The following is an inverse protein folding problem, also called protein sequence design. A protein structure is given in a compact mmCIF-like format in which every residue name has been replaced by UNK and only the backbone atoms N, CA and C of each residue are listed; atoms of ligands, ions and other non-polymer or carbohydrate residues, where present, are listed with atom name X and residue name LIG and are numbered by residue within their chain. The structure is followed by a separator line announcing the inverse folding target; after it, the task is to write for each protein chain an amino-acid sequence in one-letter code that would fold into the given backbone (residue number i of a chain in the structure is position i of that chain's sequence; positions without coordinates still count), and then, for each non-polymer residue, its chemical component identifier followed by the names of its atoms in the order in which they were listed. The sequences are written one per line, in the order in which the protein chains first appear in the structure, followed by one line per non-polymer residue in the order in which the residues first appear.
data_IF_732367347101
#
_entry.id   IF_732367347101
#
_cell.length_a   1.000
_cell.length_b   1.000
_cell.length_c   1.000
_cell.angle_alpha   90.00
_cell.angle_beta   90.00
_cell.angle_gamma   90.00
#
_symmetry.space_group_name_H-M   'P 1'
#
loop_
_entity.id
_entity.type
_entity.pdbx_description
1 polymer ?
#
# COMPACT_ATOMS: atom_id res chain seq x y z
N UNK A 1 -3.80 15.95 -1.83
CA UNK A 1 -3.61 16.09 -0.79
C UNK A 1 -2.27 15.25 0.30
N UNK A 2 -1.26 15.53 1.00
CA UNK A 2 -0.64 14.62 1.54
C UNK A 2 -0.62 14.76 2.62
N UNK A 3 -0.67 13.56 3.49
CA UNK A 3 -1.29 13.19 5.24
C UNK A 3 -0.12 14.04 5.88
N UNK A 4 1.05 14.17 5.46
CA UNK A 4 2.44 14.58 6.51
C UNK A 4 2.73 16.39 6.00
N UNK A 5 1.54 16.81 4.98
CA UNK A 5 1.51 18.32 4.47
C UNK A 5 1.38 19.16 5.52
N UNK A 6 1.58 20.93 5.37
CA UNK A 6 1.05 21.47 6.22
C UNK A 6 -0.36 21.78 6.28
N UNK A 7 -0.51 22.15 5.10
CA UNK A 7 -2.37 22.08 4.55
C UNK A 7 -3.24 21.12 5.59
N UNK A 8 -2.30 20.09 5.12
CA UNK A 8 -3.28 18.18 5.41
C UNK A 8 -3.37 18.96 6.82
N UNK A 9 -2.26 18.78 7.81
CA UNK A 9 -2.17 18.54 9.49
C UNK A 9 -2.48 19.93 10.09
N UNK A 10 -2.59 21.53 9.58
CA UNK A 10 -2.74 22.44 10.12
C UNK A 10 -4.46 23.39 10.14
N UNK A 11 -4.85 22.75 8.74
CA UNK A 11 -6.35 23.42 8.31
C UNK A 11 -7.25 22.13 7.87
N UNK A 12 -6.80 20.80 6.89
CA UNK A 12 -7.84 20.07 6.44
C UNK A 12 -8.16 19.44 8.02
N UNK A 13 -7.49 18.24 8.32
CA UNK A 13 -8.14 17.74 9.19
C UNK A 13 -8.65 18.65 10.35
N UNK A 14 -8.06 19.22 10.91
CA UNK A 14 -8.77 20.30 12.18
C UNK A 14 -10.10 20.68 12.09
N UNK A 15 -10.43 21.14 10.69
CA UNK A 15 -11.41 21.73 10.05
C UNK A 15 -12.73 20.40 9.68
N UNK A 16 -12.50 19.25 9.00
CA UNK A 16 -13.08 18.01 8.97
C UNK A 16 -13.05 17.56 9.96
N UNK A 17 -12.36 17.26 11.43
CA UNK A 17 -12.91 16.77 12.65
C UNK A 17 -13.79 17.33 13.58
N UNK A 18 -13.88 19.16 12.77
CA UNK A 18 -14.97 19.68 13.97
C UNK A 18 -16.23 19.63 13.12
N UNK A 19 -15.88 20.07 12.20
CA UNK A 19 -17.41 19.22 11.32
C UNK A 19 -17.89 17.80 11.20
N UNK A 20 -17.35 16.75 11.45
CA UNK A 20 -17.49 15.64 11.62
C UNK A 20 -18.66 15.57 13.01
N UNK A 21 -17.44 16.04 14.25
CA UNK A 21 -18.30 15.67 15.39
C UNK A 21 -19.31 16.88 15.29
N UNK A 22 -19.29 18.11 15.17
CA UNK A 22 -20.48 18.65 14.92
C UNK A 22 -21.59 18.08 14.75
N UNK A 23 -21.32 17.56 13.52
CA UNK A 23 -22.76 16.47 12.79
C UNK A 23 -22.78 15.43 13.67
N UNK A 24 -22.36 14.62 14.50
CA UNK A 24 -22.33 13.20 15.30
C UNK A 24 -23.87 13.08 15.61
N UNK A 25 -24.50 14.11 16.14
CA UNK A 25 -26.15 13.94 16.34
C UNK A 25 -26.77 13.14 15.14
N UNK A 26 -26.70 13.71 13.97
CA UNK A 26 -27.29 13.61 12.59
C UNK A 26 -26.08 12.58 11.99
N UNK A 27 -26.80 11.59 12.00
CA UNK A 27 -26.03 10.26 11.23
C UNK A 27 -26.08 10.53 9.99
N UNK A 28 -26.97 11.12 9.06
CA UNK A 28 -26.72 11.25 7.57
C UNK A 28 -25.87 12.65 6.87
N UNK A 29 -26.03 13.56 8.17
CA UNK A 29 -24.80 14.97 8.21
C UNK A 29 -23.72 14.52 8.09
N UNK A 30 -23.12 13.61 8.66
CA UNK A 30 -22.07 13.16 9.08
C UNK A 30 -22.05 11.99 7.49
N UNK A 31 -22.50 11.62 7.84
CA UNK A 31 -21.76 10.99 6.20
C UNK A 31 -21.86 11.66 5.07
N UNK A 32 -22.67 12.78 4.93
CA UNK A 32 -22.40 13.59 3.63
C UNK A 32 -20.71 14.55 4.04
N UNK A 33 -20.76 14.98 5.12
CA UNK A 33 -19.38 15.41 5.90
C UNK A 33 -18.55 14.85 5.62
N UNK A 34 -18.33 13.53 5.59
CA UNK A 34 -17.07 12.47 5.44
C UNK A 34 -16.93 12.09 3.86
N UNK A 35 -17.96 12.21 3.10
CA UNK A 35 -18.14 12.28 1.12
C UNK A 35 -17.83 13.70 1.00
N UNK A 36 -18.22 14.30 0.99
CA UNK A 36 -17.70 15.91 0.44
C UNK A 36 -15.98 15.79 1.29
N UNK A 37 -16.01 16.00 2.31
CA UNK A 37 -14.30 16.28 2.88
C UNK A 37 -13.17 14.97 1.70
N UNK A 38 -13.68 13.83 1.61
CA UNK A 38 -12.88 12.95 1.24
C UNK A 38 -12.74 13.16 -0.49
N UNK A 39 -14.00 13.87 -1.33
CA UNK A 39 -14.08 14.38 -2.39
C UNK A 39 -13.20 15.69 -2.78
N UNK A 40 -13.46 16.45 -1.75
CA UNK A 40 -12.06 18.01 -1.43
C UNK A 40 -10.70 17.26 -1.38
N UNK A 41 -10.47 15.83 -0.89
CA UNK A 41 -9.14 15.65 -0.30
C UNK A 41 -8.80 15.27 -1.58
N UNK A 42 -9.44 14.04 -2.56
CA UNK A 42 -9.17 13.48 -3.81
C UNK A 42 -8.76 14.90 -4.79
N UNK A 43 -9.66 15.68 -5.02
CA UNK A 43 -9.82 16.55 -5.52
C UNK A 43 -8.62 17.86 -5.57
N UNK A 44 -7.75 17.59 -4.44
CA UNK A 44 -6.81 18.51 -4.23
C UNK A 44 -5.71 17.82 -4.86
N UNK A 45 -5.59 16.68 -5.17
CA UNK A 45 -4.77 16.19 -6.01
C UNK A 45 -4.27 15.99 -7.46
N UNK A 46 -5.94 16.24 -7.94
CA UNK A 46 -5.75 16.63 -9.37
C UNK A 46 -7.61 16.37 -9.64
N UNK A 47 -8.38 17.70 -9.90
CA UNK A 47 -9.84 17.55 -9.87
C UNK A 47 -10.45 16.33 -11.43
N UNK A 48 -9.69 16.42 -12.29
CA UNK A 48 -9.71 15.64 -13.47
C UNK A 48 -10.39 14.51 -13.48
N UNK A 49 -9.54 14.01 -12.13
CA UNK A 49 -9.69 12.55 -11.69
C UNK A 49 -10.96 11.99 -10.85
N UNK A 50 -11.56 13.28 -10.21
CA UNK A 50 -12.95 13.17 -10.06
C UNK A 50 -14.21 12.10 -10.57
N UNK A 51 -14.77 12.92 -11.50
CA UNK A 51 -15.27 12.14 -12.32
C UNK A 51 -15.44 10.50 -12.78
N UNK A 52 -13.70 10.48 -12.99
CA UNK A 52 -13.68 8.86 -12.91
C UNK A 52 -13.63 7.67 -11.86
N UNK A 53 -13.39 8.26 -10.16
CA UNK A 53 -13.43 7.75 -9.25
C UNK A 53 -15.40 8.01 -9.12
N UNK A 54 -15.92 8.77 -9.55
CA UNK A 54 -17.65 8.67 -9.40
C UNK A 54 -17.93 7.68 -10.61
N UNK A 55 -17.71 7.83 -11.62
CA UNK A 55 -18.28 6.96 -12.59
C UNK A 55 -18.07 5.35 -12.17
N UNK A 56 -17.14 5.53 -11.46
CA UNK A 56 -16.97 4.01 -11.45
C UNK A 56 -17.31 3.72 -9.69
N UNK A 57 -18.07 4.55 -8.78
CA UNK A 57 -18.59 3.95 -7.71
C UNK A 57 -20.37 3.92 -7.76
N UNK A 58 -20.53 5.03 -9.04
CA UNK A 58 -21.53 4.90 -9.94
C UNK A 58 -22.23 4.01 -10.53
N UNK A 59 -21.80 3.38 -11.42
CA UNK A 59 -22.00 1.76 -12.24
C UNK A 59 -21.64 0.86 -11.79
N UNK A 60 -20.85 0.63 -10.01
CA UNK A 60 -21.10 -0.21 -9.65
C UNK A 60 -22.69 -0.24 -8.33
N UNK A 61 -22.47 1.06 -8.01
CA UNK A 61 -23.89 1.16 -7.63
C UNK A 61 -25.15 0.22 -8.35
N UNK A 62 -25.46 0.96 -9.79
CA UNK A 62 -26.26 0.56 -10.52
C UNK A 62 -26.64 -0.69 -10.77
N UNK A 63 -25.02 -1.24 -11.16
CA UNK A 63 -24.64 -2.82 -11.15
C UNK A 63 -25.74 -3.96 -9.95
N UNK A 64 -25.52 -3.08 -8.52
CA UNK A 64 -26.37 -4.04 -7.51
C UNK A 64 -27.40 -3.70 -7.76
N UNK A 65 -28.23 -2.18 -8.41
CA UNK A 65 -29.22 -2.18 -8.21
C UNK A 65 -30.09 -2.53 -9.16
N UNK A 66 -29.27 -2.78 -10.38
CA UNK A 66 -30.23 -3.32 -11.78
C UNK A 66 -30.17 -5.23 -11.42
N UNK A 67 -29.35 -5.91 -10.73
CA UNK A 67 -29.14 -7.20 -9.98
C UNK A 67 -30.29 -7.36 -9.41
N UNK A 68 -30.79 -6.27 -8.63
CA UNK A 68 -31.59 -6.73 -7.38
C UNK A 68 -33.25 -6.35 -8.11
N UNK A 69 -33.10 -5.82 -8.82
CA UNK A 69 -34.47 -5.43 -9.48
C UNK A 69 -34.77 -6.65 -10.62
N UNK A 70 -33.90 -7.07 -11.59
CA UNK A 70 -34.14 -8.33 -12.41
C UNK A 70 -33.57 -9.80 -12.31
N UNK A 71 -33.15 -9.61 -10.84
CA UNK A 71 -32.60 -10.92 -10.25
C UNK A 71 -31.05 -11.34 -11.60
N UNK A 72 -30.67 -10.84 -12.65
CA UNK A 72 -29.81 -11.43 -12.81
C UNK A 72 -28.31 -10.75 -12.84
N UNK A 73 -27.42 -11.97 -12.64
CA UNK A 73 -26.02 -11.99 -11.98
C UNK A 73 -24.80 -11.42 -13.03
N UNK A 74 -25.59 -11.43 -14.35
CA UNK A 74 -25.04 -10.56 -15.08
C UNK A 74 -24.80 -9.02 -15.13
N UNK A 75 -25.65 -8.21 -14.08
CA UNK A 75 -25.28 -6.93 -14.05
C UNK A 75 -23.84 -6.59 -13.46
N UNK A 76 -24.31 -7.66 -11.98
CA UNK A 76 -22.46 -7.57 -11.34
C UNK A 76 -21.26 -8.11 -12.01
N UNK A 77 -21.44 -8.95 -12.50
CA UNK A 77 -20.42 -9.21 -13.49
C UNK A 77 -19.52 -8.09 -14.72
N UNK A 78 -20.79 -7.40 -15.39
CA UNK A 78 -21.04 -6.25 -16.31
C UNK A 78 -20.26 -4.92 -15.18
N UNK A 79 -20.36 -4.38 -14.30
CA UNK A 79 -19.81 -3.92 -12.83
C UNK A 79 -18.50 -4.37 -12.57
N UNK A 80 -18.17 -5.76 -12.04
CA UNK A 80 -16.94 -5.82 -12.61
C UNK A 80 -15.95 -5.45 -13.44
N UNK A 81 -16.45 -5.92 -15.07
CA UNK A 81 -15.83 -5.60 -16.23
C UNK A 81 -15.48 -4.47 -16.69
N UNK A 82 -16.75 -3.11 -16.25
CA UNK A 82 -16.45 -2.04 -16.15
C UNK A 82 -15.23 -1.27 -15.51
N UNK A 83 -15.05 -1.61 -14.08
CA UNK A 83 -14.10 -0.66 -13.58
C UNK A 83 -12.97 -1.58 -13.50
N UNK A 84 -12.63 -3.18 -14.08
CA UNK A 84 -11.07 -3.69 -14.29
C UNK A 84 -10.66 -2.73 -15.54
N UNK A 85 -11.98 -2.66 -16.47
CA UNK A 85 -11.57 -1.52 -18.18
C UNK A 85 -11.36 -0.24 -17.88
N UNK A 86 -12.08 0.21 -17.02
CA UNK A 86 -11.57 1.48 -16.33
C UNK A 86 -9.83 1.42 -16.13
N UNK A 87 -9.25 0.56 -14.65
CA UNK A 87 -8.32 0.26 -14.35
C UNK A 87 -7.05 -0.27 -15.77
N UNK A 88 -7.29 -0.89 -16.17
CA UNK A 88 -6.92 -1.36 -17.65
C UNK A 88 -6.28 -0.53 -18.46
N UNK A 89 -7.17 0.59 -19.22
CA UNK A 89 -7.13 1.66 -19.82
C UNK A 89 -6.10 2.44 -19.34
N UNK A 90 -6.31 3.16 -17.64
CA UNK A 90 -5.61 4.16 -17.46
C UNK A 90 -3.76 3.92 -16.96
N UNK A 91 -4.12 2.24 -16.43
CA UNK A 91 -2.86 1.74 -16.19
C UNK A 91 -1.74 0.71 -17.07
N UNK A 92 -2.57 -0.12 -18.06
CA UNK A 92 -1.97 -0.79 -19.11
C UNK A 92 -1.75 -0.51 -20.55
N UNK A 93 -2.53 0.31 -20.98
CA UNK A 93 -2.77 1.09 -21.84
C UNK A 93 -1.33 1.14 -22.90
N UNK A 94 -0.54 2.23 -22.26
CA UNK A 94 0.81 2.02 -22.74
C UNK A 94 2.03 1.35 -22.75
N UNK A 95 1.50 0.42 -21.53
CA UNK A 95 2.43 -0.64 -21.24
C UNK A 95 1.92 -1.52 -22.69
N UNK A 96 1.13 -1.86 -22.92
CA UNK A 96 0.78 -3.01 -23.74
C UNK A 96 1.06 -2.63 -24.70
N UNK A 97 0.86 -1.41 -25.73
CA UNK A 97 0.90 -0.81 -26.67
C UNK A 97 2.57 -0.55 -27.03
N UNK A 98 3.35 -0.27 -26.34
CA UNK A 98 4.61 -0.62 -25.97
C UNK A 98 5.20 -1.44 -26.05
N UNK A 99 4.68 -2.52 -25.72
CA UNK A 99 5.47 -3.98 -25.58
C UNK A 99 5.19 -4.61 -27.04
N UNK A 100 3.93 -4.32 -27.72
CA UNK A 100 3.82 -4.97 -29.06
C UNK A 100 4.64 -4.10 -30.10
N UNK A 101 4.59 -2.67 -29.95
CA UNK A 101 5.61 -1.67 -30.39
C UNK A 101 6.86 -2.81 -30.66
N UNK A 102 7.90 -2.85 -29.70
CA UNK A 102 8.67 -3.24 -29.24
C UNK A 102 9.07 -4.34 -29.84
N UNK A 103 7.88 -5.48 -30.19
CA UNK A 103 7.88 -6.99 -30.28
C UNK A 103 7.82 -6.75 -31.79
N UNK A 104 7.38 -5.74 -32.48
CA UNK A 104 6.88 -5.43 -33.85
C UNK A 104 8.03 -4.57 -34.62
N UNK A 105 9.65 -3.98 -33.89
CA UNK A 105 10.26 -3.78 -34.39
C UNK A 105 9.70 -1.56 -34.63
N UNK A 106 8.54 -1.30 -34.34
CA UNK A 106 8.22 0.14 -34.31
C UNK A 106 8.48 0.84 -32.88
N UNK A 107 8.56 2.48 -33.32
CA UNK A 107 8.50 3.15 -32.30
C UNK A 107 7.46 3.10 -31.09
N UNK A 108 8.02 3.41 -30.19
CA UNK A 108 7.21 3.66 -28.65
C UNK A 108 5.95 4.59 -29.38
N UNK A 109 4.44 4.13 -28.25
CA UNK A 109 3.49 4.79 -28.78
C UNK A 109 4.13 6.19 -28.09
N UNK A 110 3.70 7.43 -29.14
CA UNK A 110 3.64 8.94 -28.59
C UNK A 110 2.49 9.46 -27.60
N UNK A 111 1.83 8.50 -26.96
CA UNK A 111 0.57 8.37 -25.95
C UNK A 111 1.50 8.72 -24.56
N UNK A 112 0.56 9.55 -23.70
CA UNK A 112 0.99 9.61 -22.19
C UNK A 112 -0.74 9.61 -21.75
N UNK A 113 -0.56 8.81 -20.89
CA UNK A 113 -1.98 8.35 -19.82
C UNK A 113 -1.44 8.77 -18.73
N UNK A 114 -1.98 9.70 -17.96
CA UNK A 114 -2.03 10.16 -16.57
C UNK A 114 -2.53 8.97 -15.48
N UNK A 115 -1.69 8.57 -14.72
CA UNK A 115 -2.98 7.36 -14.02
C UNK A 115 -3.52 8.02 -12.46
N UNK A 116 -4.93 7.69 -12.61
CA UNK A 116 -5.87 8.73 -11.68
C UNK A 116 -5.45 7.98 -10.20
N UNK A 117 -4.75 8.26 -9.56
CA UNK A 117 -4.00 8.55 -8.18
C UNK A 117 -5.43 7.67 -7.37
N UNK A 118 -4.94 6.22 -6.79
CA UNK A 118 -5.36 5.52 -6.07
C UNK A 118 -6.33 4.49 -7.16
N UNK A 119 -6.09 4.69 -8.33
CA UNK A 119 -7.51 3.50 -9.44
C UNK A 119 -7.21 2.41 -8.81
N UNK A 120 -6.05 1.91 -8.63
CA UNK A 120 -5.64 0.34 -8.48
C UNK A 120 -6.41 0.10 -7.43
N UNK A 121 -6.44 0.86 -6.18
CA UNK A 121 -6.85 0.47 -4.85
C UNK A 121 -8.68 0.29 -4.66
N UNK A 122 -9.05 1.71 -5.29
CA UNK A 122 -10.56 1.42 -5.24
C UNK A 122 -11.24 0.62 -6.37
N UNK A 123 -11.02 0.78 -7.62
CA UNK A 123 -11.04 -0.18 -8.29
C UNK A 123 -11.13 -1.78 -7.46
N UNK A 124 -10.16 -2.35 -7.47
CA UNK A 124 -10.21 -3.50 -6.49
C UNK A 124 -11.31 -3.92 -5.28
N UNK A 125 -11.84 -2.66 -4.78
CA UNK A 125 -12.32 -2.61 -3.67
C UNK A 125 -13.94 -2.53 -3.98
N UNK A 126 -14.38 -2.05 -5.32
CA UNK A 126 -15.88 -2.00 -5.86
C UNK A 126 -15.77 -3.11 -6.55
N UNK A 127 -14.75 -3.90 -7.24
CA UNK A 127 -14.63 -5.37 -7.81
C UNK A 127 -14.93 -6.33 -6.73
N UNK A 128 -14.50 -6.23 -5.53
CA UNK A 128 -14.68 -6.90 -4.67
C UNK A 128 -16.27 -6.80 -3.85
N UNK A 129 -16.42 -5.57 -3.82
CA UNK A 129 -17.80 -5.51 -3.23
C UNK A 129 -18.95 -6.39 -4.59
N UNK A 130 -18.59 -6.24 -5.57
CA UNK A 130 -19.59 -6.78 -6.52
C UNK A 130 -19.46 -8.02 -5.99
N UNK A 131 -18.54 -8.78 -6.07
CA UNK A 131 -17.98 -10.04 -6.17
C UNK A 131 -18.71 -10.59 -5.27
N UNK A 132 -18.43 -10.18 -4.04
CA UNK A 132 -19.64 -10.48 -2.06
C UNK A 132 -21.10 -10.11 -2.71
N UNK A 133 -21.48 -8.99 -3.62
CA UNK A 133 -22.86 -9.41 -3.86
C UNK A 133 -23.13 -10.48 -4.29
N UNK A 134 -22.40 -10.81 -5.58
CA UNK A 134 -22.82 -12.13 -6.50
C UNK A 134 -22.76 -13.24 -5.68
N UNK A 135 -21.64 -13.56 -4.75
CA UNK A 135 -21.70 -14.56 -3.65
C UNK A 135 -23.13 -14.90 -2.48
N UNK A 136 -23.68 -13.72 -2.06
CA UNK A 136 -24.55 -13.62 -1.11
C UNK A 136 -23.73 -12.93 0.12
N UNK A 137 -22.79 -12.25 0.06
CA UNK A 137 -21.79 -11.41 1.18
C UNK A 137 -22.03 -10.46 1.51
N UNK A 138 -22.86 -10.16 0.36
CA UNK A 138 -23.11 -8.46 1.05
C UNK A 138 -24.62 -8.08 0.75
N UNK A 139 -24.42 -6.49 1.40
CA UNK A 139 -26.25 -6.08 0.93
C UNK A 139 -25.86 -4.74 0.36
N UNK A 140 -26.96 -4.54 -0.91
CA UNK A 140 -26.79 -3.40 -0.93
C UNK A 140 -26.49 -2.12 0.05
N UNK A 141 -26.16 -1.11 -0.51
CA UNK A 141 -25.96 0.00 -0.33
C UNK A 141 -26.68 1.03 -0.53
N UNK A 142 -27.10 2.17 -0.47
CA UNK A 142 -26.93 3.39 -1.42
C UNK A 142 -25.84 4.47 -1.81
N UNK A 143 -26.22 4.88 -2.93
CA UNK A 143 -25.18 5.25 -3.48
C UNK A 143 -24.15 5.90 -2.81
N UNK A 144 -24.44 7.29 -2.05
CA UNK A 144 -23.71 7.94 -0.98
C UNK A 144 -23.15 6.85 -0.34
N UNK A 145 -23.23 5.50 -0.04
CA UNK A 145 -22.30 4.79 1.25
C UNK A 145 -20.81 4.14 -0.19
N UNK A 146 -22.02 3.76 -0.91
CA UNK A 146 -20.90 2.95 -1.96
C UNK A 146 -19.71 4.09 -2.26
N UNK A 147 -20.14 4.87 -3.31
CA UNK A 147 -19.14 6.21 -2.90
C UNK A 147 -18.18 6.37 -1.93
N UNK A 148 -19.07 6.59 -0.37
CA UNK A 148 -18.05 6.71 0.90
C UNK A 148 -16.75 6.09 1.05
N UNK A 149 -17.50 4.69 0.89
CA UNK A 149 -16.41 3.36 0.99
C UNK A 149 -15.07 3.16 0.56
N UNK A 150 -15.30 3.95 -0.83
CA UNK A 150 -13.93 4.00 -1.85
C UNK A 150 -13.27 5.29 -1.89
N UNK A 151 -14.06 6.58 -1.69
CA UNK A 151 -13.70 7.65 -0.83
C UNK A 151 -13.08 8.12 0.30
N UNK A 152 -13.61 7.18 0.91
CA UNK A 152 -13.25 7.59 2.38
C UNK A 152 -11.51 8.12 2.91
N UNK A 153 -11.36 9.21 3.00
CA UNK A 153 -9.85 9.66 2.60
C UNK A 153 -8.64 9.26 3.32
N UNK A 154 -8.89 8.74 4.43
CA UNK A 154 -8.02 8.16 5.48
C UNK A 154 -7.27 7.05 4.75
N UNK A 155 -8.08 6.23 3.85
CA UNK A 155 -7.46 5.12 3.05
C UNK A 155 -7.53 4.81 1.39
N UNK A 156 -8.18 6.33 1.10
CA UNK A 156 -8.34 5.89 -0.31
C UNK A 156 -7.20 6.12 -1.29
N UNK A 157 -6.01 6.79 -1.26
CA UNK A 157 -4.86 7.35 -1.65
C UNK A 157 -3.89 5.31 -1.67
N UNK A 158 -3.36 5.18 -0.60
CA UNK A 158 -2.86 3.76 -0.47
C UNK A 158 -2.53 3.47 1.11
N UNK A 159 -3.77 3.21 1.69
CA UNK A 159 -3.96 2.98 2.94
C UNK A 159 -4.20 1.65 2.85
N UNK A 160 -4.89 0.62 3.86
CA UNK A 160 -4.96 -0.47 3.90
C UNK A 160 -6.25 -0.56 3.06
N UNK A 161 -6.32 -1.87 2.37
CA UNK A 161 -7.28 -2.24 1.33
C UNK A 161 -8.38 -2.67 2.03
N UNK A 162 -9.52 -2.31 2.51
CA UNK A 162 -10.68 -2.17 2.94
C UNK A 162 -11.70 -3.60 2.57
N UNK A 163 -12.12 -3.87 3.21
CA UNK A 163 -13.36 -5.13 2.60
C UNK A 163 -14.92 -3.80 3.10
N UNK A 164 -15.95 -3.77 2.49
CA UNK A 164 -16.83 -3.23 2.71
C UNK A 164 -17.53 -3.81 4.32
N UNK A 165 -17.53 -4.96 4.08
CA UNK A 165 -17.82 -5.53 5.74
C UNK A 165 -17.42 -4.71 7.03
N UNK A 166 -15.97 -4.59 6.73
CA UNK A 166 -14.88 -4.17 8.18
C UNK A 166 -15.49 -2.97 8.18
N UNK A 167 -15.95 -2.02 7.20
CA UNK A 167 -16.09 -0.46 7.40
C UNK A 167 -17.84 -0.15 7.23
N UNK A 168 -18.82 -0.60 6.69
CA UNK A 168 -20.23 -0.48 6.77
C UNK A 168 -20.44 -0.19 7.94
N UNK A 169 -20.35 -1.32 9.02
CA UNK A 169 -21.01 -1.29 9.92
C UNK A 169 -20.49 -0.44 10.79
N UNK A 170 -19.57 0.08 10.76
CA UNK A 170 -18.73 1.07 11.63
C UNK A 170 -19.28 2.64 11.35
N UNK A 171 -20.07 2.67 10.38
CA UNK A 171 -20.48 3.72 9.55
C UNK A 171 -21.67 4.49 10.11
N UNK A 172 -22.14 3.68 10.91
CA UNK A 172 -23.34 3.80 11.58
C UNK A 172 -23.02 4.01 13.52
N UNK A 173 -21.90 3.85 13.64
CA UNK A 173 -21.67 3.31 15.24
C UNK A 173 -21.67 5.32 15.20
N UNK A 174 -22.38 5.43 16.99
CA UNK A 174 -21.84 6.78 17.21
C UNK A 174 -20.64 7.22 17.45
N UNK A 175 -19.96 8.34 16.99
CA UNK A 175 -18.64 8.63 17.13
C UNK A 175 -18.17 9.43 18.57
N UNK A 176 -19.78 9.63 19.16
CA UNK A 176 -19.22 10.28 20.24
C UNK A 176 -19.59 8.93 21.66
N UNK A 177 -19.60 7.64 21.46
CA UNK A 177 -19.77 6.53 22.06
C UNK A 177 -18.59 6.46 23.08
N UNK A 178 -18.83 5.71 24.17
CA UNK A 178 -17.50 5.75 25.15
C UNK A 178 -16.37 5.17 24.96
N UNK A 179 -15.33 6.10 25.28
CA UNK A 179 -13.58 5.37 25.18
C UNK A 179 -13.22 6.52 23.81
N UNK A 180 -14.14 7.76 23.74
CA UNK A 180 -13.78 8.56 22.75
C UNK A 180 -12.08 9.14 22.94
N UNK A 181 -11.77 9.72 24.06
CA UNK A 181 -10.72 10.29 24.50
C UNK A 181 -9.40 9.32 24.32
N UNK A 182 -9.91 7.74 24.50
CA UNK A 182 -8.67 6.77 24.66
C UNK A 182 -9.19 6.51 22.73
N UNK A 183 -9.71 6.63 22.08
CA UNK A 183 -9.75 6.44 20.73
C UNK A 183 -8.63 7.19 20.21
N UNK A 184 -9.34 8.75 20.46
CA UNK A 184 -8.57 9.47 19.76
C UNK A 184 -7.11 9.83 19.98
N UNK A 185 -6.11 9.36 21.35
CA UNK A 185 -5.18 9.91 21.75
C UNK A 185 -4.60 8.48 21.23
N UNK A 186 -5.09 7.25 20.62
CA UNK A 186 -4.57 6.22 19.89
C UNK A 186 -4.63 6.55 18.47
N UNK A 187 -5.52 7.05 18.05
CA UNK A 187 -5.47 7.45 16.44
C UNK A 187 -4.37 8.34 16.68
N UNK A 188 -4.41 9.47 17.32
CA UNK A 188 -3.39 10.74 17.36
C UNK A 188 -1.76 9.75 17.21
N UNK A 189 -1.52 9.37 18.19
CA UNK A 189 -0.28 8.31 18.18
C UNK A 189 -0.19 7.67 17.43
N UNK A 190 -0.24 6.66 16.84
CA UNK A 190 -0.76 6.49 15.52
C UNK A 190 -0.28 7.36 14.41
N UNK A 191 -0.94 8.33 13.71
CA UNK A 191 -0.83 9.49 13.54
C UNK A 191 0.94 10.24 13.01
N UNK A 192 0.95 10.71 14.99
CA UNK A 192 2.48 11.30 15.01
C UNK A 192 3.49 10.38 14.56
N UNK A 193 3.26 9.38 15.00
CA UNK A 193 4.51 7.84 14.80
C UNK A 193 4.55 7.39 13.16
N UNK A 194 3.81 7.28 12.75
CA UNK A 194 3.14 7.49 11.11
C UNK A 194 4.07 8.64 10.08
N UNK A 195 3.61 10.10 11.13
CA UNK A 195 3.99 11.09 10.22
C UNK A 195 5.53 11.11 10.50
N UNK A 196 6.39 10.58 11.45
CA UNK A 196 7.81 11.09 11.84
C UNK A 196 8.55 9.76 11.46
N UNK A 197 8.23 8.56 10.99
CA UNK A 197 8.58 7.74 9.94
C UNK A 197 8.93 7.69 8.71
N UNK A 198 7.77 9.09 8.08
CA UNK A 198 7.50 9.23 7.11
C UNK A 198 9.15 9.93 6.39
N UNK A 199 8.86 11.16 7.85
CA UNK A 199 9.83 12.68 7.71
C UNK A 199 11.20 12.31 7.90
N UNK A 200 11.55 11.86 9.18
CA UNK A 200 12.88 11.37 9.12
C UNK A 200 13.56 9.80 9.00
N UNK A 201 12.65 8.86 8.83
CA UNK A 201 13.22 7.83 8.25
C UNK A 201 13.29 7.32 6.94
N UNK A 202 11.95 7.90 6.30
CA UNK A 202 11.62 7.27 4.91
C UNK A 202 12.18 8.29 3.78
N UNK A 203 11.82 9.12 4.22
CA UNK A 203 12.17 10.46 3.08
C UNK A 203 14.02 10.61 3.11
N UNK A 204 14.79 10.49 3.86
CA UNK A 204 16.06 10.40 3.69
C UNK A 204 16.59 9.53 2.99
N UNK A 205 15.88 8.48 2.82
CA UNK A 205 16.56 7.02 2.19
C UNK A 205 16.53 7.15 0.88
N UNK A 206 15.35 7.91 0.28
CA UNK A 206 15.07 8.51 -1.08
C UNK A 206 16.47 8.94 -1.48
N UNK A 207 17.11 9.60 -1.01
CA UNK A 207 18.46 10.57 -1.30
C UNK A 207 19.27 9.45 -1.23
N UNK A 208 19.67 8.57 -0.62
CA UNK A 208 20.81 7.57 -1.11
C UNK A 208 20.28 6.47 -2.76
N UNK A 209 19.15 6.15 -2.26
CA UNK A 209 18.39 5.36 -3.04
C UNK A 209 18.40 5.56 -4.45
N UNK A 210 17.82 6.60 -4.79
CA UNK A 210 17.74 7.12 -6.43
C UNK A 210 18.73 7.56 -7.27
N UNK A 211 19.68 7.91 -6.75
CA UNK A 211 20.50 8.33 -7.49
C UNK A 211 21.63 6.85 -7.86
N UNK A 212 21.77 5.65 -7.15
CA UNK A 212 22.51 4.66 -7.09
C UNK A 212 21.71 4.06 -8.26
N UNK A 213 20.06 3.71 -8.11
CA UNK A 213 19.76 3.41 -9.01
C UNK A 213 19.49 4.25 -10.25
N UNK A 214 19.08 5.17 -10.51
CA UNK A 214 19.84 6.28 -11.64
C UNK A 214 21.10 5.64 -12.39
N UNK A 215 22.30 5.58 -11.55
CA UNK A 215 23.75 5.45 -11.88
C UNK A 215 23.62 3.95 -12.65
N UNK A 216 22.98 2.98 -11.84
CA UNK A 216 22.99 1.83 -12.67
C UNK A 216 22.10 1.77 -13.78
N UNK A 217 21.59 2.14 -14.06
CA UNK A 217 21.02 2.28 -15.27
C UNK A 217 22.19 2.18 -16.84
N UNK A 218 23.63 3.09 -16.37
CA UNK A 218 24.39 3.16 -17.53
C UNK A 218 25.31 2.34 -16.77
N UNK A 219 25.86 1.87 -15.72
CA UNK A 219 26.60 0.47 -15.17
C UNK A 219 26.38 0.07 -14.18
N UNK A 220 27.30 -1.62 -13.82
CA UNK A 220 27.44 -1.66 -11.85
C UNK A 220 27.59 -1.16 -11.56
N UNK A 221 26.98 -1.04 -10.11
CA UNK A 221 27.50 0.07 -9.25
C UNK A 221 29.12 -0.93 -8.25
N UNK A 222 29.42 -0.25 -7.98
CA UNK A 222 30.32 -1.10 -6.32
C UNK A 222 29.66 -1.78 -5.82
N UNK A 223 30.73 -2.79 -5.20
CA UNK A 223 29.55 -3.28 -3.94
C UNK A 223 28.96 -2.85 -3.28
N UNK A 224 29.82 -1.99 -2.29
CA UNK A 224 29.23 -0.55 -1.29
C UNK A 224 27.84 -0.26 -1.58
N UNK A 225 28.30 0.61 -2.97
CA UNK A 225 26.95 1.20 -3.48
C UNK A 225 26.22 0.81 -3.69
N UNK A 226 25.75 -0.24 -4.64
CA UNK A 226 24.92 -1.47 -4.82
C UNK A 226 24.11 -1.86 -3.66
N UNK A 227 24.64 -2.27 -2.35
CA UNK A 227 24.16 -3.08 -1.16
C UNK A 227 23.57 -1.66 -0.73
N UNK A 228 24.08 -0.16 -0.56
CA UNK A 228 23.85 0.90 0.09
C UNK A 228 22.39 1.11 -0.94
N UNK A 229 22.41 0.94 -2.03
CA UNK A 229 21.33 1.61 -2.71
C UNK A 229 19.91 0.35 -2.35
N UNK A 230 20.31 -0.54 -2.50
CA UNK A 230 19.04 -1.62 -2.14
C UNK A 230 18.67 -1.87 -1.01
N UNK A 231 19.44 -1.32 0.03
CA UNK A 231 18.96 -1.77 1.44
C UNK A 231 18.20 0.08 1.72
N UNK A 232 18.82 0.43 1.46
CA UNK A 232 18.05 2.21 1.29
C UNK A 232 16.48 1.78 0.75
N UNK A 233 16.31 1.94 -0.47
CA UNK A 233 15.33 1.66 -1.05
C UNK A 233 14.14 0.37 0.07
N UNK A 234 14.94 -0.58 0.59
CA UNK A 234 14.62 -1.86 1.23
C UNK A 234 13.55 -0.93 2.15
N UNK A 235 14.37 -0.39 3.31
CA UNK A 235 13.64 0.36 4.53
C UNK A 235 13.05 1.65 3.71
N UNK A 236 13.20 2.12 2.87
CA UNK A 236 12.23 3.56 2.08
C UNK A 236 11.13 2.99 2.20
N UNK A 237 10.98 1.56 1.59
CA UNK A 237 9.58 0.92 1.10
C UNK A 237 8.70 0.97 1.84
N UNK A 238 9.37 0.24 2.75
CA UNK A 238 8.98 -0.33 4.64
C UNK A 238 8.21 0.96 5.22
N UNK A 239 9.31 1.72 5.26
CA UNK A 239 9.07 2.53 6.24
C UNK A 239 7.90 4.05 5.77
N UNK A 240 8.35 4.13 4.26
CA UNK A 240 6.83 5.27 3.89
C UNK A 240 5.64 4.39 4.06
N UNK A 241 5.51 3.29 2.92
CA UNK A 241 4.21 2.63 3.34
C UNK A 241 3.74 2.15 4.40
N UNK A 242 4.19 1.35 5.61
CA UNK A 242 4.00 1.43 6.89
C UNK A 242 3.62 3.28 7.59
N UNK A 243 4.19 3.60 7.20
CA UNK A 243 3.62 5.19 7.83
C UNK A 243 2.64 5.44 7.00
N UNK A 244 2.68 5.44 5.77
CA UNK A 244 0.94 6.02 5.39
C UNK A 244 -0.14 4.99 5.59
N UNK A 245 0.40 4.02 6.22
CA UNK A 245 -1.24 2.36 6.59
C UNK A 245 -1.11 2.88 8.24
N UNK A 246 -0.39 3.47 9.20
CA UNK A 246 -0.20 3.98 10.49
C UNK A 246 -1.10 5.26 10.32
N UNK A 247 -0.59 6.21 9.72
CA UNK A 247 -1.31 7.47 9.49
C UNK A 247 -2.98 7.19 9.42
N UNK A 248 -2.92 6.47 8.46
CA UNK A 248 -4.68 5.89 7.90
C UNK A 248 -5.11 5.58 9.02
N UNK A 249 -4.36 4.39 9.81
CA UNK A 249 -5.31 4.15 11.01
C UNK A 249 -5.53 5.30 12.11
N UNK A 250 -4.75 5.89 11.97
CA UNK A 250 -4.83 6.98 13.28
C UNK A 250 -5.93 8.13 12.96
N UNK A 251 -6.15 8.05 11.28
CA UNK A 251 -7.56 9.20 10.59
C UNK A 251 -8.26 8.03 11.14
N UNK A 252 -8.79 6.79 10.93
CA UNK A 252 -9.49 6.00 11.07
C UNK A 252 -10.21 6.52 12.45
N UNK A 253 -9.09 5.90 13.30
CA UNK A 253 -9.60 5.70 15.05
C UNK A 253 -9.87 7.70 15.47
N UNK A 254 -9.43 8.08 14.91
CA UNK A 254 -10.08 9.90 14.89
C UNK A 254 -11.38 10.18 14.92
N UNK A 255 -11.94 9.43 13.85
CA UNK A 255 -12.58 9.10 13.35
C UNK A 255 -13.86 8.12 13.55
N UNK A 256 -13.51 7.62 14.31
CA UNK A 256 -14.33 6.25 15.32
C UNK A 256 -14.38 4.96 14.18
N UNK A 257 -13.57 4.91 13.20
CA UNK A 257 -13.15 3.38 12.44
C UNK A 257 -12.02 3.12 12.35
N UNK A 258 -11.99 1.96 12.63
CA UNK A 258 -10.90 0.92 12.96
C UNK A 258 -10.59 0.62 11.59
N UNK A 259 -9.41 0.56 10.80
CA UNK A 259 -8.92 -0.06 9.82
C UNK A 259 -7.97 -1.45 9.88
N UNK A 260 -7.81 -1.82 9.01
CA UNK A 260 -7.22 -3.39 9.30
C UNK A 260 -5.37 -3.01 9.70
N UNK A 261 -4.43 -3.91 10.13
CA UNK A 261 -3.18 -3.59 10.16
C UNK A 261 -3.02 -4.04 8.92
N UNK A 262 -1.44 -3.14 8.37
CA UNK A 262 -1.35 -3.92 7.22
C UNK A 262 -0.12 -4.20 7.23
N UNK A 263 0.90 -3.53 8.18
CA UNK A 263 2.09 -4.29 8.32
C UNK A 263 2.48 -4.71 9.81
N UNK A 264 3.13 -5.64 10.15
CA UNK A 264 3.65 -6.73 11.61
C UNK A 264 5.22 -6.49 11.35
N UNK A 265 6.11 -6.21 11.02
CA UNK A 265 7.43 -5.82 11.02
C UNK A 265 8.17 -7.01 10.00
N UNK A 266 7.48 -6.69 8.73
CA UNK A 266 7.94 -7.53 7.99
C UNK A 266 9.73 -8.34 7.90
N UNK A 267 10.46 -7.55 7.76
CA UNK A 267 11.67 -7.86 8.05
C UNK A 267 12.03 -8.71 9.15
N UNK A 268 11.10 -9.04 10.32
CA UNK A 268 11.81 -10.27 11.02
C UNK A 268 11.23 -11.85 10.16
N UNK A 269 10.47 -11.72 9.53
CA UNK A 269 10.37 -13.00 9.00
C UNK A 269 11.52 -14.43 8.60
N UNK A 270 11.31 -15.31 9.09
CA UNK A 270 12.14 -16.10 9.01
C UNK A 270 12.07 -17.35 7.73
N UNK A 271 10.62 -17.02 6.92
CA UNK A 271 10.94 -17.90 5.84
C UNK A 271 9.61 -16.78 4.94
N UNK A 272 8.93 -17.20 3.52
CA UNK A 272 8.37 -16.18 2.26
C UNK A 272 7.14 -16.23 3.12
N UNK A 273 6.61 -17.38 3.46
CA UNK A 273 5.67 -17.29 4.11
C UNK A 273 5.33 -16.55 5.08
N UNK A 274 5.68 -16.82 5.73
CA UNK A 274 5.83 -15.59 7.04
C UNK A 274 6.07 -14.26 6.47
N UNK A 275 6.86 -14.18 5.87
CA UNK A 275 7.10 -12.60 5.48
C UNK A 275 6.00 -12.05 4.57
N UNK A 276 5.19 -12.60 3.69
CA UNK A 276 3.84 -12.33 3.36
C UNK A 276 2.77 -12.25 3.97
N UNK A 277 2.42 -13.07 5.29
CA UNK A 277 1.53 -12.49 6.23
C UNK A 277 2.18 -11.66 7.30
N UNK A 278 2.89 -10.48 7.09
CA UNK A 278 3.67 -9.39 7.89
C UNK A 278 3.84 -8.19 6.86
N UNK A 279 3.58 -8.33 5.41
CA UNK A 279 3.55 -7.52 4.55
C UNK A 279 2.83 -7.49 3.51
N UNK A 280 2.07 -5.96 3.47
CA UNK A 280 1.12 -5.56 2.87
C UNK A 280 -0.22 -6.68 3.28
N UNK A 281 -0.88 -6.97 3.92
CA UNK A 281 -1.59 -7.94 4.65
C UNK A 281 -2.59 -7.63 4.35
N UNK A 282 -3.16 -6.40 3.80
CA UNK A 282 -4.52 -6.46 3.36
C UNK A 282 -4.87 -6.59 1.90
N UNK A 283 -3.64 -6.65 0.87
CA UNK A 283 -3.57 -6.92 -0.44
C UNK A 283 -3.15 -8.50 -0.50
N UNK A 284 -2.33 -8.86 0.53
CA UNK A 284 -2.39 -10.40 0.68
C UNK A 284 -3.44 -11.31 1.19
N UNK A 285 -4.36 -11.01 1.64
CA UNK A 285 -5.76 -11.10 1.83
C UNK A 285 -6.63 -10.98 0.94
N UNK A 286 -6.38 -9.77 0.02
CA UNK A 286 -7.55 -9.69 -0.83
C UNK A 286 -7.00 -10.53 -2.13
N UNK A 287 -5.83 -11.23 -2.59
CA UNK A 287 -5.23 -12.01 -3.37
C UNK A 287 -5.57 -13.11 -3.01
N UNK A 288 -5.71 -13.66 -1.76
CA UNK A 288 -5.66 -15.11 -1.33
C UNK A 288 -7.23 -15.30 -1.66
N UNK A 289 -7.91 -13.73 -1.01
CA UNK A 289 -9.45 -14.86 -1.31
C UNK A 289 -10.75 -14.79 -2.30
N UNK A 290 -9.96 -13.81 -3.48
CA UNK A 290 -10.95 -13.42 -5.00
C UNK A 290 -9.91 -13.61 -5.76
N UNK A 291 -8.31 -14.40 -5.47
CA UNK A 291 -7.96 -15.31 -6.50
C UNK A 291 -7.58 -16.13 -6.36
N UNK A 292 -6.56 -16.59 -5.23
CA UNK A 292 -5.88 -17.90 -5.30
C UNK A 292 -6.92 -18.53 -4.63
N UNK A 293 -7.54 -18.30 -3.60
CA UNK A 293 -8.54 -19.59 -3.51
C UNK A 293 -9.83 -19.83 -4.80
N UNK A 294 -10.25 -19.23 -5.34
CA UNK A 294 -11.17 -19.30 -6.40
C UNK A 294 -9.99 -20.05 -7.54
N UNK A 295 -9.17 -19.76 -7.50
CA UNK A 295 -7.95 -20.78 -8.51
C UNK A 295 -7.70 -22.33 -8.04
N UNK A 296 -8.63 -22.43 -6.72
CA UNK A 296 -8.00 -23.93 -5.98
C UNK A 296 -7.16 -24.09 -5.24
N UNK A 297 -6.47 -22.85 -4.89
CA UNK A 297 -5.29 -22.59 -3.58
C UNK A 297 -4.78 -23.96 -3.46
N UNK A 298 -4.98 -24.57 -2.12
CA UNK A 298 -3.87 -25.33 -1.83
C UNK A 298 -4.86 -26.84 -1.53
N UNK A 299 -6.25 -26.64 -1.92
CA UNK A 299 -6.90 -28.05 -1.44
C UNK A 299 -6.99 -29.37 -2.69
N UNK A 300 -6.70 -29.18 -3.81
CA UNK A 300 -6.30 -29.72 -5.06
C UNK A 300 -4.97 -30.53 -5.74
N UNK A 301 -4.30 -30.41 -4.32
CA UNK A 301 -2.99 -31.25 -4.67
C UNK A 301 -1.76 -30.33 -4.97
N UNK A 302 -0.64 -30.60 -5.50
CA UNK A 302 0.85 -29.78 -5.44
C UNK A 302 0.43 -29.13 -6.86
N UNK A 303 0.09 -29.84 -8.30
CA UNK A 303 -0.10 -28.95 -9.26
C UNK A 303 -1.15 -27.76 -9.16
N UNK A 304 -2.02 -27.88 -8.80
CA UNK A 304 -3.05 -26.49 -8.49
C UNK A 304 -2.41 -25.53 -7.30
N UNK A 305 -1.90 -26.03 -6.56
CA UNK A 305 -0.96 -25.20 -5.49
C UNK A 305 0.08 -23.74 -6.03
N UNK A 306 0.89 -25.12 -7.09
CA UNK A 306 2.00 -24.38 -7.69
C UNK A 306 1.04 -23.02 -8.87
N UNK A 307 -0.01 -23.95 -9.49
CA UNK A 307 -0.83 -22.84 -10.44
C UNK A 307 -1.01 -21.21 -10.20
N UNK A 308 -1.85 -21.69 -8.92
CA UNK A 308 -2.76 -20.93 -8.13
C UNK A 308 -1.29 -19.85 -7.49
N UNK A 309 -0.55 -20.35 -6.78
CA UNK A 309 0.55 -19.48 -6.03
C UNK A 309 1.03 -18.49 -7.48
N UNK A 310 1.57 -19.00 -8.48
CA UNK A 310 2.14 -18.53 -9.84
C UNK A 310 1.24 -17.13 -10.27
N UNK A 311 0.20 -17.47 -10.74
CA UNK A 311 -0.91 -16.81 -11.13
C UNK A 311 -1.27 -15.68 -10.54
N UNK A 312 -1.61 -15.95 -9.00
CA UNK A 312 -1.67 -14.72 -7.66
C UNK A 312 -0.60 -13.83 -7.56
N UNK A 313 0.41 -14.50 -7.53
CA UNK A 313 2.04 -13.58 -7.51
C UNK A 313 2.23 -13.16 -8.60
N UNK A 314 2.33 -13.28 -10.20
CA UNK A 314 2.28 -12.83 -11.24
C UNK A 314 1.50 -11.59 -11.69
N UNK A 315 0.39 -11.72 -11.23
CA UNK A 315 -0.65 -10.97 -11.10
C UNK A 315 -0.66 -9.44 -9.79
N UNK A 316 -0.53 -10.06 -8.78
CA UNK A 316 0.46 -9.20 -7.79
C UNK A 316 1.12 -8.08 -8.16
N UNK A 317 2.19 -8.64 -8.83
CA UNK A 317 3.09 -8.39 -10.14
C UNK A 317 2.66 -6.81 -10.76
N UNK A 318 2.25 -7.26 -11.37
CA UNK A 318 1.35 -6.51 -12.75
C UNK A 318 0.35 -5.45 -11.85
N UNK A 319 0.08 -5.89 -10.71
CA UNK A 319 -0.82 -4.92 -10.14
C UNK A 319 -0.05 -3.79 -9.68
N UNK A 320 0.97 -4.11 -9.08
CA UNK A 320 1.82 -3.06 -8.42
C UNK A 320 2.58 -2.21 -9.39
N UNK A 321 2.96 -2.47 -10.87
CA UNK A 321 3.14 -1.48 -12.13
C UNK A 321 3.24 -2.39 -13.32
N UNK A 322 2.87 -1.35 -14.33
CA UNK A 322 2.72 -1.83 -15.57
C UNK A 322 3.99 -1.45 -16.18
N UNK A 323 4.73 -2.89 -15.82
CA UNK A 323 6.21 -3.37 -16.35
C UNK A 323 6.79 -5.08 -15.95
N UNK A 324 7.20 -5.03 -17.03
CA UNK A 324 8.00 -6.38 -17.01
C UNK A 324 8.72 -7.03 -15.52
N UNK A 325 9.34 -5.69 -15.16
CA UNK A 325 10.49 -5.79 -14.03
C UNK A 325 9.66 -6.55 -12.39
N UNK A 326 7.74 -5.37 -12.70
CA UNK A 326 7.01 -6.42 -11.94
C UNK A 326 6.75 -7.52 -12.27
N UNK A 327 6.06 -7.88 -12.92
CA UNK A 327 6.05 -9.20 -13.67
C UNK A 327 6.78 -9.70 -13.03
N UNK A 328 8.25 -9.78 -13.31
CA UNK A 328 9.22 -10.99 -13.32
C UNK A 328 9.44 -10.92 -11.48
N UNK A 329 9.06 -9.68 -10.75
CA UNK A 329 9.28 -9.68 -8.91
C UNK A 329 8.19 -10.38 -8.86
N UNK A 330 6.86 -10.49 -9.12
CA UNK A 330 5.60 -11.59 -8.67
C UNK A 330 5.90 -12.87 -9.01
N UNK A 331 6.69 -12.90 -9.97
CA UNK A 331 6.83 -14.52 -10.47
C UNK A 331 7.73 -15.17 -9.49
N UNK A 332 8.80 -14.21 -9.76
CA UNK A 332 10.18 -14.65 -8.49
C UNK A 332 9.41 -14.77 -7.10
N UNK A 333 8.50 -14.41 -6.29
CA UNK A 333 8.50 -14.56 -4.79
C UNK A 333 7.29 -15.82 -5.17
N UNK A 334 6.24 -15.95 -6.01
CA UNK A 334 5.74 -16.97 -6.52
C UNK A 334 6.07 -17.87 -6.14
N UNK A 335 7.89 -18.47 -7.23
CA UNK A 335 8.63 -19.48 -7.75
C UNK A 335 8.81 -19.74 -5.82
N UNK A 336 9.41 -18.57 -5.20
CA UNK A 336 10.26 -18.60 -3.67
C UNK A 336 8.99 -18.93 -2.80
N UNK A 337 7.91 -18.90 -3.05
CA UNK A 337 6.66 -19.44 -1.90
C UNK A 337 6.63 -20.89 -2.41
N UNK A 338 6.65 -21.53 -3.63
CA UNK A 338 6.53 -22.94 -4.02
C UNK A 338 7.84 -23.41 -3.57
N UNK A 339 9.01 -22.86 -3.49
CA UNK A 339 10.24 -23.42 -2.88
C UNK A 339 10.40 -23.84 -1.35
N UNK A 340 9.77 -22.57 -0.92
CA UNK A 340 9.46 -22.30 0.70
C UNK A 340 8.43 -23.55 1.22
N UNK A 341 7.36 -23.67 0.22
CA UNK A 341 6.58 -24.41 1.19
C UNK A 341 7.10 -26.12 0.36
N UNK A 342 7.65 -26.24 -0.52
CA UNK A 342 8.52 -27.80 -1.16
C UNK A 342 9.71 -28.28 0.25
N UNK A 343 10.69 -27.22 0.23
CA UNK A 343 11.29 -27.59 1.53
C UNK A 343 10.43 -27.58 3.11
N UNK A 344 9.58 -26.84 2.85
CA UNK A 344 9.05 -27.10 4.44
C UNK A 344 8.02 -28.29 4.81
N UNK A 345 8.18 -29.23 3.67
CA UNK A 345 7.37 -30.68 3.92
C UNK A 345 8.79 -31.74 3.57
N UNK A 346 9.75 -31.24 2.78
CA UNK A 346 10.61 -32.43 2.75
C UNK A 346 12.20 -31.85 3.32
N UNK A 347 12.50 -30.68 3.24
CA UNK A 347 13.90 -30.68 3.82
C UNK A 347 13.78 -30.42 5.48
N UNK A 348 15.00 -30.24 5.87
CA UNK A 348 15.56 -30.58 6.95
C UNK A 348 15.08 -29.18 7.89
N UNK A 349 14.72 -28.96 8.88
CA UNK A 349 14.50 -27.67 9.65
C UNK A 349 15.82 -26.53 9.31
N UNK A 350 15.28 -25.42 9.12
CA UNK A 350 16.42 -24.43 9.00
C UNK A 350 16.54 -23.85 10.24
N UNK A 351 18.02 -23.49 10.92
CA UNK A 351 17.80 -22.24 12.07
C UNK A 351 17.48 -21.35 11.75
N UNK A 352 16.69 -20.97 12.93
CA UNK A 352 15.99 -19.44 12.54
C UNK A 352 16.73 -18.73 12.08
N UNK A 353 17.97 -18.15 12.55
CA UNK A 353 19.08 -16.77 11.78
C UNK A 353 19.92 -17.03 10.32
N UNK A 354 19.43 -18.83 9.99
CA UNK A 354 19.69 -18.85 8.71
C UNK A 354 18.71 -18.69 7.57
N UNK A 355 17.38 -18.75 8.18
CA UNK A 355 16.06 -18.94 7.53
C UNK A 355 15.19 -17.01 7.64
N UNK A 356 16.23 -16.54 8.86
CA UNK A 356 16.04 -15.39 8.53
C UNK A 356 16.51 -14.29 7.36
N UNK A 357 18.11 -14.84 7.29
CA UNK A 357 19.74 -14.54 6.38
C UNK A 357 18.79 -14.81 5.03
N UNK A 358 18.24 -15.83 4.53
CA UNK A 358 18.05 -16.51 3.26
C UNK A 358 16.89 -15.58 2.84
N UNK A 359 15.78 -15.25 3.72
CA UNK A 359 14.36 -14.56 2.92
C UNK A 359 14.84 -13.40 3.25
N UNK A 360 15.53 -12.56 3.72
CA UNK A 360 15.53 -11.27 4.16
C UNK A 360 16.64 -10.98 2.84
N UNK A 361 17.63 -11.98 1.97
CA UNK A 361 18.44 -11.76 1.12
C UNK A 361 17.20 -11.91 -0.09
N UNK A 362 16.47 -12.74 -0.29
CA UNK A 362 15.47 -13.28 -1.39
C UNK A 362 14.52 -11.63 -1.52
N UNK A 363 14.26 -11.16 -0.55
CA UNK A 363 12.97 -9.87 -0.64
C UNK A 363 14.32 -8.79 -1.19
N UNK A 364 15.17 -8.59 -0.84
CA UNK A 364 16.24 -7.22 -1.09
C UNK A 364 16.53 -7.93 -2.65
N UNK A 365 17.20 -8.52 -2.54
CA UNK A 365 17.25 -9.30 -4.38
C UNK A 365 15.79 -8.80 -5.02
N UNK A 366 14.59 -9.26 -4.40
CA UNK A 366 13.18 -8.71 -5.15
C UNK A 366 13.23 -7.18 -5.11
N UNK A 367 13.41 -6.57 -4.13
CA UNK A 367 13.27 -5.08 -3.96
C UNK A 367 13.57 -4.54 -5.43
N UNK A 368 14.89 -4.99 -6.14
CA UNK A 368 16.39 -4.41 -6.72
C UNK A 368 15.14 -4.84 -8.24
N UNK A 369 14.36 -5.69 -8.43
CA UNK A 369 13.54 -5.97 -9.76
C UNK A 369 12.36 -4.92 -9.30
N UNK A 370 11.92 -4.54 -8.12
CA UNK A 370 10.48 -3.61 -8.10
C UNK A 370 11.31 -2.26 -8.43
N UNK A 371 12.20 -1.51 -8.01
CA UNK A 371 12.61 -0.65 -8.32
C UNK A 371 13.05 0.23 -9.82
N UNK A 372 14.04 -1.39 -10.04
CA UNK A 372 14.49 -0.82 -11.26
C UNK A 372 13.53 -0.65 -12.46
N UNK A 373 13.63 0.43 -13.17
CA UNK A 373 12.64 0.18 -14.45
C UNK A 373 12.77 -0.43 -15.69
N UNK A 374 13.69 -1.01 -15.75
CA UNK A 374 14.08 -2.33 -17.03
C UNK A 374 14.76 -3.16 -16.07
N UNK A 375 14.74 -4.48 -16.72
CA UNK A 375 16.38 -5.35 -16.84
C UNK A 375 17.77 -5.48 -16.83
N UNK A 376 17.87 -4.51 -17.77
CA UNK A 376 19.55 -4.04 -17.46
C UNK A 376 20.11 -3.28 -15.98
N UNK A 377 19.19 -2.22 -15.68
CA UNK A 377 19.42 -1.55 -15.04
C UNK A 377 19.21 -2.93 -13.35
N UNK A 378 18.05 -3.56 -13.30
CA UNK A 378 17.76 -4.44 -12.11
C UNK A 378 19.31 -5.40 -12.10
N UNK A 379 19.64 -5.67 -13.51
CA UNK A 379 20.80 -7.12 -13.68
C UNK A 379 22.05 -5.94 -13.40
N UNK A 380 22.61 -4.71 -13.87
CA UNK A 380 23.99 -3.85 -12.90
C UNK A 380 23.71 -3.87 -11.20
N UNK A 381 22.73 -3.63 -11.17
CA UNK A 381 22.22 -3.78 -9.42
C UNK A 381 22.80 -4.78 -8.79
N UNK A 382 21.93 -5.88 -9.31
CA UNK A 382 22.45 -7.43 -8.94
C UNK A 382 23.76 -7.84 -8.64
N UNK A 383 23.99 -7.58 -10.23
CA UNK A 383 25.76 -7.74 -10.41
C UNK A 383 26.90 -6.92 -9.60
N UNK A 384 26.48 -5.46 -9.30
CA UNK A 384 27.40 -5.19 -8.17
C UNK A 384 26.89 -5.66 -6.77
N UNK A 385 25.63 -5.89 -6.41
CA UNK A 385 26.00 -6.65 -5.04
C UNK A 385 26.57 -8.38 -5.38
N UNK A 386 26.61 -8.54 -6.42
CA UNK A 386 27.56 -9.72 -6.56
C UNK A 386 29.59 -9.28 -6.14
N UNK A 387 29.56 -7.82 -6.41
CA UNK A 387 30.80 -7.60 -6.22
C UNK A 387 31.45 -7.64 -7.65
N UNK A 388 30.72 -7.48 -8.46
CA UNK A 388 31.07 -7.61 -10.32
C UNK A 388 31.20 -6.12 -11.11
N UNK A 389 30.90 -5.28 -10.24
CA UNK A 389 30.80 -3.99 -10.65
C UNK A 389 32.05 -3.52 -10.31
N UNK A 390 32.34 -2.11 -11.13
CA UNK A 390 33.68 -1.31 -11.61
C UNK A 390 33.48 -0.10 -10.89
N UNK A 391 32.22 0.38 -10.17
CA UNK A 391 32.19 1.59 -9.47
C UNK A 391 32.75 1.98 -8.40
N UNK A 392 33.28 3.55 -8.11
CA UNK A 392 34.07 4.10 -7.16
C UNK A 392 32.95 3.94 -6.27
N UNK A 393 34.14 3.82 -4.66
CA UNK A 393 33.57 4.11 -3.43
C UNK A 393 32.76 4.87 -3.22
N UNK A 394 31.84 4.79 -2.65
CA UNK A 394 30.56 5.47 -2.03
C UNK A 394 31.33 7.08 -1.43
N UNK A 395 31.28 8.31 -1.74
CA UNK A 395 31.36 9.36 -1.26
C UNK A 395 30.37 9.97 -0.27
N UNK A 396 29.52 9.69 0.08
CA UNK A 396 28.82 9.66 1.73
C UNK A 396 28.58 8.56 2.41
N UNK A 397 28.70 8.86 3.79
CA UNK A 397 28.59 7.33 4.89
C UNK A 397 26.79 7.55 4.99
N UNK A 398 26.14 6.81 4.61
CA UNK A 398 25.21 6.22 4.74
C UNK A 398 24.57 5.73 5.88
N UNK A 399 25.68 4.48 6.52
CA UNK A 399 25.69 4.05 7.47
C UNK A 399 24.94 4.60 8.86
N UNK A 400 24.97 5.60 9.50
CA UNK A 400 24.45 5.83 10.96
C UNK A 400 22.78 5.77 10.36
N UNK A 401 22.31 6.16 9.04
CA UNK A 401 20.46 6.34 8.42
C UNK A 401 20.44 5.23 8.34
N UNK A 402 21.24 3.99 7.48
CA UNK A 402 20.78 2.43 7.78
C UNK A 402 20.56 1.76 9.02
N UNK A 403 21.54 2.15 10.03
CA UNK A 403 21.60 1.66 11.08
C UNK A 403 19.81 2.24 12.07
N UNK A 404 19.54 3.41 11.78
CA UNK A 404 18.87 4.08 12.22
C UNK A 404 17.29 3.08 12.22
N UNK A 405 17.20 3.22 10.58
CA UNK A 405 16.34 2.23 9.73
C UNK A 405 16.07 0.68 9.88
N UNK A 406 17.55 0.06 9.79
CA UNK A 406 17.41 -1.48 10.28
C UNK A 406 16.69 -1.37 11.79
N UNK A 407 17.21 -0.43 12.18
CA UNK A 407 16.40 -0.74 14.12
C UNK A 407 14.76 -0.29 13.81
N UNK A 408 14.70 0.50 13.53
CA UNK A 408 13.51 0.56 13.10
C UNK A 408 12.25 -0.34 12.69
N UNK A 409 12.72 -1.12 11.71
CA UNK A 409 12.50 -1.80 11.03
C UNK A 409 12.53 -3.35 11.63
N UNK A 410 13.26 -3.65 12.43
CA UNK A 410 13.54 -5.24 12.75
C UNK A 410 13.63 -5.62 14.48
N UNK A 411 14.21 -3.95 14.91
CA UNK A 411 14.59 -4.57 16.46
C UNK A 411 13.49 -3.24 17.34
N UNK A 412 12.69 -2.41 16.83
CA UNK A 412 12.34 -1.33 17.83
C UNK A 412 10.73 -2.70 17.52
N UNK A 413 9.31 -2.75 18.54
CA UNK A 413 8.68 -2.82 18.17
C UNK A 413 7.32 -2.35 17.17
N UNK A 414 5.99 -3.11 16.83
CA UNK A 414 5.52 -2.21 15.68
C UNK A 414 4.75 -1.04 16.14
N UNK A 415 4.42 -0.23 15.61
CA UNK A 415 3.39 0.82 16.02
C UNK A 415 2.43 0.59 16.77
N UNK A 416 1.62 -0.75 16.43
CA UNK A 416 0.72 -1.27 16.92
C UNK A 416 1.03 -1.51 18.56
N UNK A 417 2.30 -2.65 18.69
CA UNK A 417 2.39 -3.42 19.54
C UNK A 417 2.55 -1.83 20.83
N UNK A 418 3.30 -1.05 20.23
CA UNK A 418 3.80 0.13 20.99
C UNK A 418 2.17 0.66 21.54
N UNK A 419 1.66 1.71 20.50
CA UNK A 419 -0.63 2.17 20.69
C UNK A 419 -0.82 1.32 21.75
N UNK A 420 -1.50 -0.57 21.28
CA UNK A 420 -2.33 -1.04 21.66
C UNK A 420 -1.63 -2.10 22.62
N UNK A 421 -0.24 -2.55 22.96
CA UNK A 421 0.23 -3.11 24.05
C UNK A 421 0.65 -2.16 25.21
N UNK A 422 -0.11 -0.38 25.40
CA UNK A 422 -0.09 -0.47 26.26
C UNK A 422 1.15 0.78 26.67
N UNK A 423 2.14 0.94 25.93
CA UNK A 423 3.63 1.42 25.82
C UNK A 423 3.33 3.12 25.93
N UNK A 424 2.32 3.46 24.91
CA UNK A 424 1.94 4.74 25.14
C UNK A 424 0.61 4.78 25.32
N UNK A 425 0.57 5.10 26.44
CA UNK A 425 -0.63 5.92 27.13
C UNK A 425 -1.09 6.84 27.58
N UNK A 426 -2.33 7.80 26.95
CA UNK A 426 -3.02 8.76 27.21
C UNK A 426 -2.38 9.73 28.61
N UNK A 427 -1.23 9.87 28.43
CA UNK A 427 -0.61 10.70 30.27
C UNK A 427 -0.12 11.88 29.45
N UNK A 428 -0.35 13.01 30.66
CA UNK A 428 0.46 14.53 29.77
C UNK A 428 1.90 14.09 29.47
N UNK A 429 2.82 13.43 29.74
CA UNK A 429 4.20 13.81 29.33
C UNK A 429 4.66 12.98 28.22
N UNK A 430 3.90 11.90 27.63
CA UNK A 430 3.51 11.76 26.15
C UNK A 430 2.58 12.74 25.73
N UNK A 431 1.50 13.04 25.60
CA UNK A 431 0.98 13.49 25.07
C UNK A 431 1.73 15.07 24.23
N UNK A 432 2.26 15.55 25.64
CA UNK A 432 3.33 16.72 25.55
C UNK A 432 4.32 16.14 24.28
N UNK A 433 5.30 14.89 24.36
CA UNK A 433 6.50 14.22 23.61
C UNK A 433 5.86 14.35 22.54
N UNK A 434 4.64 13.50 22.04
CA UNK A 434 3.90 13.39 20.76
C UNK A 434 3.72 15.01 19.73
N UNK A 435 3.31 15.95 20.89
CA UNK A 435 3.13 17.18 20.30
C UNK A 435 4.34 17.88 20.05
N UNK A 436 5.12 17.66 20.38
CA UNK A 436 6.52 18.14 20.01
C UNK A 436 7.26 17.36 19.01
N UNK A 437 6.81 16.30 18.53
CA UNK A 437 7.19 15.63 17.52
C UNK A 437 6.61 15.68 16.35
N UNK A 438 5.27 16.24 16.58
CA UNK A 438 4.03 16.91 15.42
C UNK A 438 5.06 17.79 14.85
N UNK A 439 4.98 18.41 15.45
CA UNK A 439 5.65 20.34 15.43
C UNK A 439 6.77 20.06 14.73
N UNK A 440 7.59 19.01 15.39
CA UNK A 440 9.02 18.82 14.81
C UNK A 440 8.96 18.52 13.02
N UNK A 441 7.87 17.20 12.87
CA UNK A 441 7.51 16.66 11.61
C UNK A 441 6.68 18.16 10.61
N UNK A 442 6.01 19.03 11.02
CA UNK A 442 5.53 20.05 10.48
C UNK A 442 6.60 21.13 10.20
N UNK A 443 7.66 21.34 10.92
CA UNK A 443 9.02 22.18 10.92
C UNK A 443 9.89 21.73 9.55
N UNK A 444 9.85 20.36 9.64
CA UNK A 444 10.95 19.39 8.93
C UNK A 444 10.30 19.51 7.50
N UNK A 445 9.02 19.49 7.17
CA UNK A 445 8.63 19.32 5.86
C UNK A 445 7.78 20.94 5.60
N UNK A 446 7.64 22.02 6.24
CA UNK A 446 8.19 23.38 5.81
C UNK A 446 9.71 23.93 5.55
N UNK A 447 10.35 22.89 5.58
CA UNK A 447 11.76 23.26 5.26
C UNK A 447 12.00 22.69 3.70
N UNK A 448 11.68 21.61 3.64
CA UNK A 448 11.38 21.17 1.94
C UNK A 448 10.56 21.06 1.30
N UNK A 449 10.60 20.73 -0.06
CA UNK A 449 9.71 20.20 -0.64
C UNK A 449 8.80 18.63 0.06
N UNK A 450 7.33 18.35 0.43
CA UNK A 450 7.03 17.46 1.11
C UNK A 450 7.30 16.29 -0.54
N UNK A 451 8.01 15.29 0.43
CA UNK A 451 8.15 14.18 -0.97
C UNK A 451 7.15 13.09 -1.11
N UNK A 452 6.60 12.77 -2.32
CA UNK A 452 5.66 12.24 -2.99
C UNK A 452 5.57 10.61 -1.89
N UNK A 453 4.20 10.14 -1.58
CA UNK A 453 4.86 8.71 -0.97
C UNK A 453 5.11 7.96 -2.16
N UNK A 454 6.02 6.72 -1.86
CA UNK A 454 7.02 6.08 -2.85
C UNK A 454 5.62 5.36 -4.10
N UNK A 455 4.70 4.82 -3.93
CA UNK A 455 3.64 4.31 -4.06
C UNK A 455 3.36 4.67 -5.20
N UNK A 456 2.91 6.65 -5.93
CA UNK A 456 2.94 7.29 -6.41
C UNK A 456 4.06 7.42 -7.68
N UNK A 457 5.04 6.49 -7.68
CA UNK A 457 5.62 6.47 -8.49
C UNK A 457 5.56 5.21 -9.95
N UNK A 458 4.85 4.15 -8.79
CA UNK A 458 4.82 3.01 -10.21
C UNK A 458 3.54 2.89 -10.51
#
# INVERSE_FOLDING_TARGET
MLFHSQGFILVFLPLVLAAYYAAAPRPLLREWVMLLASLVFYSWWDPRFLPVLLAQSTATWAAVALHRRSGRPGWLWAGVAVNLASLAFFKYTVFIAGSIAQLAGLPPPAVSIVLPIGISFYTFQLACYLVDVARGDAHAYPWRRVTLFVSLFPHLIAGPIVRHHQIMPQLDADPLRPGLAERFAKGFAFFVVGCAKKVFLADPMARFADPIFAGAAGAAPSLADAWHGALAFTFQLFLDFSAYSEMAIGLGLMLGVRFPDNFDMPYRASDLSSFWRRWHITLSQLIRDYLYIPLGGSRHGWPTYVKATLVSMGLCGLWHGAGWTFVAWGLMHGVGLVVCRAWQRTGPPLPVPAGWALTALFVVAGWVLFRAPDFTTAGHMLMGMAGLGAGLAPTISIRPVLAAAFAASVLVPSTQALVEGGWLRPVAYQAVGLGLLLVACVLAVGQGQPTAFIYFQF
#
